data_IF_931140226095
#
_entry.id   IF_931140226095
#
_cell.length_a   1.000
_cell.length_b   1.000
_cell.length_c   1.000
_cell.angle_alpha   90.00
_cell.angle_beta   90.00
_cell.angle_gamma   90.00
#
_symmetry.space_group_name_H-M   'P 1'
#
loop_
_entity.id
_entity.type
_entity.pdbx_description
1 polymer ?
#
# COMPACT_ATOMS: atom_id res chain seq x y z
N UNK A 1 58.50 46.32 21.96
CA UNK A 1 57.98 44.92 23.50
C UNK A 1 56.62 44.60 22.74
N UNK A 2 56.99 43.69 21.24
CA UNK A 2 55.86 42.41 21.17
C UNK A 2 55.82 41.24 21.57
N UNK A 3 54.77 41.33 22.48
CA UNK A 3 54.18 40.01 23.04
C UNK A 3 54.01 38.93 21.78
N UNK A 4 54.80 38.43 21.48
CA UNK A 4 54.00 36.86 20.75
C UNK A 4 53.91 35.86 21.55
N UNK A 5 52.96 35.35 22.21
CA UNK A 5 52.70 34.32 23.37
C UNK A 5 50.55 34.32 22.81
N UNK A 6 50.13 33.44 22.89
CA UNK A 6 50.04 32.21 22.67
C UNK A 6 49.09 31.60 21.72
N UNK A 7 49.59 31.00 20.18
CA UNK A 7 47.93 30.50 19.15
C UNK A 7 48.45 28.97 19.30
N UNK A 8 49.24 28.35 19.87
CA UNK A 8 49.40 26.60 19.93
C UNK A 8 49.18 26.11 20.77
N UNK A 9 47.99 26.62 22.03
CA UNK A 9 47.23 25.70 22.88
C UNK A 9 45.85 25.76 22.31
N UNK A 10 45.26 26.67 21.74
CA UNK A 10 43.81 26.28 21.58
C UNK A 10 43.51 25.34 20.32
N UNK A 11 44.45 25.48 19.55
CA UNK A 11 44.22 24.00 18.44
C UNK A 11 43.92 22.72 19.05
N UNK A 12 44.91 22.35 19.94
CA UNK A 12 45.22 20.83 20.41
C UNK A 12 43.91 20.54 21.58
N UNK A 13 43.75 21.69 22.14
CA UNK A 13 42.03 21.50 23.01
C UNK A 13 40.79 21.04 21.69
N UNK A 14 40.88 22.04 20.74
CA UNK A 14 39.96 21.70 20.22
C UNK A 14 40.11 20.32 19.05
N UNK A 15 40.98 19.91 18.50
CA UNK A 15 41.00 18.62 18.22
C UNK A 15 41.29 17.68 19.26
N UNK A 16 41.31 17.53 20.62
CA UNK A 16 41.08 16.31 21.37
C UNK A 16 39.48 16.81 21.66
N UNK A 17 38.92 17.21 21.99
CA UNK A 17 37.29 17.76 22.06
C UNK A 17 36.50 17.36 21.23
N UNK A 18 37.20 17.60 19.94
CA UNK A 18 36.61 16.67 18.26
C UNK A 18 36.67 15.50 18.23
N UNK A 19 37.54 14.61 18.75
CA UNK A 19 38.38 13.66 18.49
C UNK A 19 37.48 12.64 19.66
N UNK A 20 36.83 13.25 21.00
CA UNK A 20 36.14 12.76 21.78
C UNK A 20 34.97 12.63 21.62
N UNK A 21 34.11 13.78 21.21
CA UNK A 21 32.91 14.00 20.65
C UNK A 21 32.81 12.70 19.38
N UNK A 22 33.54 12.77 18.45
CA UNK A 22 33.40 11.77 17.37
C UNK A 22 33.73 9.91 17.92
N UNK A 23 34.20 9.83 18.96
CA UNK A 23 34.22 8.29 19.68
C UNK A 23 32.41 8.56 20.61
N UNK A 24 32.00 9.53 20.82
CA UNK A 24 30.47 9.22 21.92
C UNK A 24 29.75 9.27 20.40
N UNK A 25 29.86 9.86 19.55
CA UNK A 25 28.78 9.18 18.24
C UNK A 25 28.90 8.09 17.95
N UNK A 26 30.08 7.63 17.41
CA UNK A 26 30.38 6.40 16.88
C UNK A 26 29.81 4.91 18.65
N UNK A 27 30.21 5.49 19.52
CA UNK A 27 29.30 4.49 20.49
C UNK A 27 28.13 4.29 20.65
N UNK A 28 27.14 5.65 20.36
CA UNK A 28 26.09 5.80 20.13
C UNK A 28 25.19 5.08 19.30
N UNK A 29 25.45 5.70 18.00
CA UNK A 29 25.14 4.75 17.09
C UNK A 29 25.74 2.88 16.67
N UNK A 30 26.61 2.58 17.33
CA UNK A 30 26.72 1.05 17.77
C UNK A 30 25.90 0.30 18.60
N UNK A 31 25.65 1.07 19.64
CA UNK A 31 24.49 0.97 20.77
C UNK A 31 23.06 0.87 20.16
N UNK A 32 22.78 1.91 19.23
CA UNK A 32 21.56 2.21 18.08
C UNK A 32 21.04 0.84 17.58
N UNK A 33 22.31 0.71 17.18
CA UNK A 33 22.13 -0.76 16.02
C UNK A 33 22.30 -1.94 16.35
N UNK A 34 22.74 -1.97 17.78
CA UNK A 34 22.35 -2.94 18.34
C UNK A 34 21.35 -3.66 18.70
N UNK A 35 20.62 -1.93 19.65
CA UNK A 35 19.36 -2.53 19.74
C UNK A 35 18.12 -2.74 18.64
N UNK A 36 18.55 -2.09 17.53
CA UNK A 36 18.07 -2.56 16.21
C UNK A 36 17.89 -4.25 15.63
N UNK A 37 19.25 -4.31 16.59
CA UNK A 37 19.21 -6.00 15.64
C UNK A 37 18.70 -7.13 17.14
N UNK A 38 18.35 -6.30 18.18
CA UNK A 38 17.63 -6.93 19.39
C UNK A 38 16.41 -7.05 18.80
N UNK A 39 15.96 -5.92 18.75
CA UNK A 39 14.42 -5.63 18.44
C UNK A 39 13.81 -6.47 17.08
N UNK A 40 14.50 -6.66 16.50
CA UNK A 40 14.61 -7.70 14.94
C UNK A 40 14.40 -9.25 15.30
N UNK A 41 15.30 -9.47 15.92
CA UNK A 41 15.44 -10.87 16.86
C UNK A 41 14.33 -11.17 17.00
N UNK A 42 14.08 -10.46 18.05
CA UNK A 42 12.81 -10.40 19.06
C UNK A 42 11.42 -10.78 18.15
N UNK A 43 11.17 -9.63 17.19
CA UNK A 43 10.11 -9.78 16.47
C UNK A 43 10.14 -11.04 15.93
N UNK A 44 11.11 -11.22 14.41
CA UNK A 44 11.38 -12.06 13.84
C UNK A 44 11.03 -13.76 14.93
N UNK A 45 11.02 -13.55 15.70
CA UNK A 45 10.87 -14.85 17.39
C UNK A 45 9.27 -15.27 17.40
N UNK A 46 8.91 -13.91 17.64
CA UNK A 46 7.56 -13.76 17.94
C UNK A 46 6.31 -15.04 17.39
N UNK A 47 5.93 -15.32 18.36
CA UNK A 47 5.02 -16.41 17.77
C UNK A 47 3.85 -16.14 16.43
N UNK A 48 3.84 -14.42 16.86
CA UNK A 48 2.50 -13.96 15.40
C UNK A 48 3.74 -13.65 13.89
N UNK A 49 4.92 -13.75 14.23
CA UNK A 49 5.40 -13.38 12.97
C UNK A 49 5.46 -13.53 12.05
N UNK A 50 4.89 -15.41 11.79
CA UNK A 50 4.35 -15.90 10.67
C UNK A 50 2.95 -15.52 10.07
N UNK A 51 2.10 -15.32 11.04
CA UNK A 51 0.80 -14.89 10.62
C UNK A 51 0.99 -13.03 10.24
N UNK A 52 1.87 -12.47 10.79
CA UNK A 52 1.77 -11.54 10.70
C UNK A 52 2.33 -11.13 9.19
N UNK A 53 3.37 -11.97 8.58
CA UNK A 53 3.76 -11.92 7.51
C UNK A 53 2.85 -12.23 6.44
N UNK A 54 1.97 -13.44 6.61
CA UNK A 54 1.34 -13.99 5.81
C UNK A 54 -0.22 -12.85 5.65
N UNK A 55 -0.53 -11.78 6.40
CA UNK A 55 -1.90 -11.22 6.55
C UNK A 55 -0.91 -10.29 5.98
N UNK A 56 0.00 -9.49 5.86
CA UNK A 56 1.07 -8.76 5.14
C UNK A 56 0.99 -8.69 3.48
N UNK A 57 1.22 -10.82 3.42
CA UNK A 57 1.15 -10.59 2.03
C UNK A 57 -0.25 -10.57 1.37
N UNK A 58 -0.60 -11.13 2.15
CA UNK A 58 -2.23 -11.34 1.31
C UNK A 58 -3.10 -9.82 1.26
N UNK A 59 -2.71 -9.13 1.81
CA UNK A 59 -2.99 -7.48 1.66
C UNK A 59 -2.06 -7.10 0.31
N UNK A 60 -0.86 -7.20 0.34
CA UNK A 60 -0.47 -6.44 -1.05
C UNK A 60 -0.94 -6.91 -2.59
N UNK A 61 -1.32 -8.48 -1.80
CA UNK A 61 -1.93 -9.13 -3.37
C UNK A 61 -3.60 -8.56 -3.61
N UNK A 62 -4.11 -8.34 -2.43
CA UNK A 62 -5.72 -7.56 -3.01
C UNK A 62 -4.92 -5.96 -3.82
N UNK A 63 -4.26 -5.78 -3.19
CA UNK A 63 -3.61 -4.34 -3.90
C UNK A 63 -2.98 -3.91 -5.36
N UNK A 64 -2.38 -5.66 -5.84
CA UNK A 64 -1.82 -6.01 -6.89
C UNK A 64 -0.54 -5.26 -7.04
N UNK A 65 0.12 -5.37 -5.40
CA UNK A 65 1.36 -4.56 -5.40
C UNK A 65 2.36 -5.91 -5.15
N UNK A 66 2.30 -6.76 -5.01
CA UNK A 66 2.84 -7.99 -5.30
C UNK A 66 3.83 -7.98 -6.58
N UNK A 67 3.37 -7.75 -7.83
CA UNK A 67 4.24 -7.63 -8.91
C UNK A 67 5.24 -6.05 -8.76
N UNK A 68 5.01 -5.35 -8.02
CA UNK A 68 6.05 -4.33 -7.85
C UNK A 68 7.45 -4.66 -7.03
N UNK A 69 7.28 -5.87 -7.00
CA UNK A 69 9.08 -6.27 -6.55
C UNK A 69 10.43 -5.69 -7.12
N UNK A 70 10.32 -4.73 -8.16
CA UNK A 70 11.25 -4.38 -8.72
C UNK A 70 11.61 -2.79 -8.65
N UNK A 71 10.60 -2.18 -8.07
CA UNK A 71 10.91 -0.57 -7.84
C UNK A 71 10.58 -0.03 -6.14
N UNK A 72 10.40 -1.17 -5.34
CA UNK A 72 10.77 -0.94 -3.87
C UNK A 72 11.84 -0.92 -3.32
N UNK A 73 12.47 0.13 -3.61
CA UNK A 73 13.97 0.62 -3.24
C UNK A 73 13.41 1.22 -1.70
N UNK A 74 13.27 0.22 -0.81
CA UNK A 74 12.66 0.93 0.59
C UNK A 74 13.94 0.87 1.39
N UNK A 75 15.10 0.77 0.62
CA UNK A 75 16.51 1.58 1.61
C UNK A 75 16.97 3.00 2.03
N UNK A 76 15.74 4.10 1.83
CA UNK A 76 16.54 5.15 2.12
C UNK A 76 15.22 6.01 2.88
N UNK A 77 13.85 6.03 2.87
CA UNK A 77 12.92 7.01 3.65
C UNK A 77 12.59 6.16 5.05
N UNK A 78 13.22 4.92 5.24
CA UNK A 78 13.13 4.13 6.81
C UNK A 78 14.14 4.60 7.68
N UNK A 79 15.58 5.10 7.19
CA UNK A 79 16.16 5.34 7.72
C UNK A 79 16.13 7.24 8.46
N UNK A 80 15.60 7.98 7.97
CA UNK A 80 14.86 8.78 8.36
C UNK A 80 13.53 8.35 9.59
N UNK A 81 13.02 7.32 9.86
CA UNK A 81 12.41 6.93 11.22
C UNK A 81 13.21 6.54 12.39
N UNK A 82 14.24 6.32 12.28
CA UNK A 82 15.02 5.83 12.97
C UNK A 82 15.39 6.37 14.14
N UNK A 83 15.57 7.75 14.14
CA UNK A 83 15.31 9.14 14.87
C UNK A 83 14.71 8.16 16.39
N UNK A 84 13.59 8.09 16.08
CA UNK A 84 12.23 7.97 17.11
C UNK A 84 13.06 6.50 17.93
N UNK A 85 13.18 6.47 18.97
CA UNK A 85 13.63 6.25 20.55
C UNK A 85 13.05 5.10 20.69
N UNK A 86 13.64 4.23 19.80
CA UNK A 86 13.04 2.15 20.15
C UNK A 86 14.09 1.81 20.99
N UNK A 87 13.44 2.67 22.32
CA UNK A 87 13.76 1.85 23.94
C UNK A 87 13.03 0.94 23.69
N UNK A 88 14.07 -0.36 24.41
CA UNK A 88 13.76 -1.65 24.44
C UNK A 88 12.64 -1.67 24.70
N UNK A 89 11.20 -1.93 24.10
CA UNK A 89 10.05 -2.56 23.99
C UNK A 89 10.13 -3.68 25.02
N UNK A 90 9.08 -3.86 26.05
CA UNK A 90 8.47 -4.58 27.02
C UNK A 90 8.02 -5.74 25.78
N UNK A 91 7.77 -6.99 26.55
CA UNK A 91 7.39 -8.25 26.06
C UNK A 91 6.02 -7.63 25.60
N UNK A 92 5.34 -7.10 26.83
CA UNK A 92 3.87 -6.78 26.41
C UNK A 92 3.48 -5.68 24.94
N UNK A 93 4.50 -4.90 24.89
CA UNK A 93 4.38 -4.03 24.10
C UNK A 93 4.79 -4.69 22.68
N UNK A 94 5.61 -5.61 22.91
CA UNK A 94 5.83 -5.61 21.41
C UNK A 94 4.25 -7.13 20.91
N UNK A 95 3.95 -7.76 21.57
CA UNK A 95 2.85 -8.51 22.02
C UNK A 95 1.49 -7.66 21.51
N UNK A 96 1.43 -6.40 22.06
CA UNK A 96 0.18 -5.66 21.12
C UNK A 96 0.47 -5.02 19.95
N UNK A 97 1.55 -4.69 19.84
CA UNK A 97 2.03 -4.09 18.35
C UNK A 97 1.58 -5.29 17.41
N UNK A 98 2.20 -6.41 17.55
CA UNK A 98 1.85 -7.51 16.63
C UNK A 98 0.28 -7.94 16.59
N UNK A 99 -0.45 -7.92 17.17
CA UNK A 99 -2.15 -8.27 17.47
C UNK A 99 -2.07 -6.82 16.64
N UNK A 100 -2.02 -5.40 17.12
CA UNK A 100 -3.12 -4.53 16.68
C UNK A 100 -2.16 -4.43 15.13
N UNK A 101 -1.51 -5.15 14.61
CA UNK A 101 -0.93 -4.71 13.38
C UNK A 101 -1.47 -5.77 12.16
N UNK A 102 -0.95 -7.17 13.42
CA UNK A 102 -1.92 -7.92 12.27
C UNK A 102 -4.20 -8.00 12.21
N UNK A 103 -4.45 -7.21 12.70
CA UNK A 103 -5.54 -6.94 12.98
C UNK A 103 -5.91 -5.62 11.68
N UNK A 104 -5.16 -4.40 12.04
CA UNK A 104 -4.88 -3.15 10.65
C UNK A 104 -4.87 -3.97 9.65
N UNK A 105 -3.90 -4.91 8.97
CA UNK A 105 -3.91 -5.23 8.12
C UNK A 105 -5.08 -5.97 7.62
N UNK A 106 -5.71 -6.76 8.21
CA UNK A 106 -6.98 -7.51 7.78
C UNK A 106 -8.25 -6.84 7.56
N UNK A 107 -8.30 -5.46 8.26
CA UNK A 107 -8.96 -4.40 7.78
C UNK A 107 -8.86 -3.83 7.10
N UNK A 108 -7.63 -3.56 6.40
CA UNK A 108 -6.89 -2.99 4.85
C UNK A 108 -7.05 -3.82 4.09
N UNK A 109 -7.13 -5.41 4.12
CA UNK A 109 -7.80 -6.46 2.92
C UNK A 109 -9.32 -6.22 3.21
N UNK A 110 -10.20 -6.10 4.01
CA UNK A 110 -10.96 -6.41 3.55
C UNK A 110 -11.68 -4.98 3.03
N UNK A 111 -11.18 -3.64 3.41
CA UNK A 111 -11.50 -2.80 2.99
C UNK A 111 -11.11 -2.54 1.34
N UNK A 112 -10.00 -3.12 1.09
CA UNK A 112 -9.42 -3.07 -0.51
C UNK A 112 -10.31 -4.02 -1.43
N UNK A 113 -11.14 -5.39 -0.96
CA UNK A 113 -11.47 -5.99 -1.52
C UNK A 113 -13.03 -5.77 -1.79
N UNK A 114 -13.47 -5.33 -0.84
CA UNK A 114 -15.03 -5.28 -0.99
C UNK A 114 -15.81 -4.05 -1.73
N UNK A 115 -14.61 -2.98 -2.52
CA UNK A 115 -15.12 -2.31 -3.40
C UNK A 115 -14.74 -2.67 -5.18
N UNK A 116 -12.77 -3.45 -4.92
CA UNK A 116 -13.55 -4.60 -6.20
C UNK A 116 -14.32 -5.51 -6.62
N UNK A 117 -15.04 -6.29 -5.26
CA UNK A 117 -16.23 -7.11 -5.47
C UNK A 117 -17.36 -6.21 -5.88
N UNK A 118 -17.40 -5.09 -5.76
CA UNK A 118 -18.88 -4.30 -6.03
C UNK A 118 -18.66 -3.78 -7.19
N UNK A 119 -17.18 -3.61 -7.68
CA UNK A 119 -16.65 -2.65 -9.36
C UNK A 119 -17.35 -4.56 -9.89
N UNK A 120 -16.35 -5.46 -10.07
CA UNK A 120 -16.63 -6.54 -10.74
C UNK A 120 -18.27 -6.97 -10.38
N UNK A 121 -18.88 -7.00 -9.76
CA UNK A 121 -20.78 -7.30 -9.78
C UNK A 121 -21.21 -6.10 -10.87
N UNK A 122 -20.68 -5.17 -10.46
CA UNK A 122 -21.64 -4.04 -11.58
C UNK A 122 -21.18 -4.22 -12.46
N UNK A 123 -19.59 -4.36 -13.27
CA UNK A 123 -19.60 -4.44 -14.85
C UNK A 123 -20.18 -5.77 -15.32
N UNK A 124 -20.24 -6.95 -14.34
CA UNK A 124 -21.04 -8.16 -14.99
C UNK A 124 -22.22 -8.16 -15.00
N UNK A 125 -23.10 -7.52 -14.46
CA UNK A 125 -24.16 -7.09 -14.37
C UNK A 125 -24.57 -6.01 -15.59
N UNK A 126 -23.89 -5.08 -15.52
CA UNK A 126 -24.09 -4.41 -16.94
C UNK A 126 -23.91 -5.10 -18.26
N UNK A 127 -22.46 -6.26 -18.33
CA UNK A 127 -22.40 -7.07 -19.23
C UNK A 127 -23.43 -7.70 -19.35
N UNK A 128 -24.56 -8.24 -18.79
CA UNK A 128 -25.90 -9.17 -18.51
C UNK A 128 -26.89 -8.19 -19.55
N UNK A 129 -26.90 -7.31 -18.96
CA UNK A 129 -28.46 -6.53 -19.64
C UNK A 129 -27.80 -6.26 -21.41
N UNK A 130 -26.51 -5.80 -21.44
CA UNK A 130 -26.18 -5.37 -22.74
C UNK A 130 -26.45 -6.76 -23.76
N UNK A 131 -25.84 -7.96 -23.27
CA UNK A 131 -26.04 -9.48 -23.96
C UNK A 131 -27.39 -9.60 -24.24
N UNK A 132 -28.23 -9.39 -23.23
CA UNK A 132 -29.73 -8.99 -23.58
C UNK A 132 -30.51 -8.89 -24.81
N UNK A 133 -30.25 -7.58 -24.55
CA UNK A 133 -31.06 -6.69 -25.39
C UNK A 133 -30.25 -6.59 -26.86
N UNK A 134 -28.80 -7.62 -27.23
CA UNK A 134 -28.35 -7.60 -28.69
C UNK A 134 -29.00 -8.80 -28.84
N UNK A 135 -29.51 -9.65 -27.91
CA UNK A 135 -29.73 -11.10 -28.66
C UNK A 135 -31.11 -11.27 -28.48
N UNK A 136 -31.88 -9.83 -28.12
CA UNK A 136 -33.32 -9.67 -28.41
C UNK A 136 -33.30 -9.00 -29.67
N UNK A 137 -32.67 -8.37 -30.13
CA UNK A 137 -32.28 -7.35 -31.44
C UNK A 137 -32.02 -8.11 -32.18
N UNK A 138 -32.24 -9.79 -32.37
CA UNK A 138 -31.79 -10.49 -33.46
C UNK A 138 -32.60 -10.80 -34.26
N UNK A 139 -33.28 -11.05 -35.74
CA UNK A 139 -34.12 -11.15 -35.99
C UNK A 139 -34.48 -13.02 -36.48
N UNK A 140 -35.10 -13.62 -35.75
CA UNK A 140 -35.45 -15.05 -36.05
C UNK A 140 -35.47 -15.07 -38.11
N UNK A 141 -34.76 -16.16 -38.29
CA UNK A 141 -34.55 -15.87 -39.73
C UNK A 141 -35.98 -16.50 -39.97
N UNK A 142 -37.08 -15.80 -40.97
CA UNK A 142 -38.33 -16.27 -41.26
C UNK A 142 -38.24 -17.55 -42.07
N UNK A 143 -39.55 -18.46 -41.58
CA UNK A 143 -39.61 -19.60 -42.51
C UNK A 143 -40.56 -18.74 -43.73
N UNK A 144 -40.52 -19.31 -45.01
CA UNK A 144 -41.37 -18.60 -46.31
C UNK A 144 -42.66 -19.18 -46.41
N UNK A 145 -43.09 -18.42 -45.91
CA UNK A 145 -45.18 -18.52 -46.41
C UNK A 145 -45.49 -17.68 -47.26
N UNK A 146 -45.57 -18.20 -48.14
CA UNK A 146 -46.60 -17.75 -49.42
C UNK A 146 -47.49 -16.42 -49.00
N UNK A 147 -47.38 -15.37 -49.99
CA UNK A 147 -48.86 -15.13 -50.30
C UNK A 147 -49.85 -13.82 -49.67
N UNK A 148 -49.10 -13.02 -50.51
CA UNK A 148 -50.63 -11.71 -50.25
C UNK A 148 -50.58 -10.80 -49.57
N UNK A 149 -49.82 -9.13 -50.00
CA UNK A 149 -50.02 -8.10 -50.36
C UNK A 149 -51.35 -7.52 -49.16
N UNK A 150 -50.26 -6.17 -48.42
CA UNK A 150 -51.15 -4.92 -48.43
C UNK A 150 -49.92 -4.09 -47.34
N UNK A 151 -49.69 -3.05 -47.95
CA UNK A 151 -49.14 -2.01 -47.36
C UNK A 151 -49.39 -1.26 -46.06
N UNK A 152 -48.75 -0.85 -45.30
CA UNK A 152 -48.80 0.67 -44.37
C UNK A 152 -47.28 0.68 -44.19
N UNK A 153 -46.53 2.37 -44.05
CA UNK A 153 -45.37 2.15 -43.85
C UNK A 153 -44.93 2.61 -42.40
N UNK A 154 -43.39 2.13 -42.61
CA UNK A 154 -43.14 2.29 -41.59
C UNK A 154 -42.33 3.74 -41.01
N UNK A 155 -42.21 4.24 -39.56
CA UNK A 155 -41.69 5.11 -39.37
C UNK A 155 -41.39 4.83 -37.47
N UNK A 156 -40.22 4.47 -37.21
CA UNK A 156 -39.95 4.04 -35.96
C UNK A 156 -39.33 5.19 -35.38
N UNK A 157 -40.32 6.01 -34.45
CA UNK A 157 -39.83 6.75 -33.89
C UNK A 157 -39.34 6.77 -31.75
N UNK A 158 -38.38 6.62 -32.07
CA UNK A 158 -37.82 6.59 -30.95
C UNK A 158 -37.23 8.26 -30.22
N UNK A 159 -37.82 7.71 -29.15
CA UNK A 159 -38.05 9.49 -28.52
C UNK A 159 -37.44 9.12 -26.80
N UNK A 160 -35.84 9.73 -27.66
CA UNK A 160 -34.80 10.33 -26.75
C UNK A 160 -35.50 11.46 -25.35
N UNK A 161 -35.57 10.53 -24.23
CA UNK A 161 -35.48 11.41 -23.26
C UNK A 161 -34.58 11.94 -22.86
N UNK A 162 -34.63 13.63 -22.88
CA UNK A 162 -33.20 14.42 -22.48
C UNK A 162 -33.71 14.51 -21.25
N UNK A 163 -33.44 14.06 -19.65
CA UNK A 163 -33.74 14.78 -18.50
C UNK A 163 -32.90 15.75 -18.32
N UNK A 164 -33.47 16.99 -18.39
CA UNK A 164 -32.60 18.19 -17.47
C UNK A 164 -32.22 18.02 -16.04
N UNK A 165 -30.62 18.51 -16.33
CA UNK A 165 -30.18 18.91 -14.69
C UNK A 165 -31.45 19.97 -13.60
N UNK A 166 -31.18 19.46 -12.22
CA UNK A 166 -30.57 20.16 -11.10
C UNK A 166 -30.09 19.06 -10.25
#
# INVERSE_FOLDING_TARGET
MESKRNSSNENNYQQHKDEDEEEEEELEQEQEQENSDILKRRISSHPLYGLLVETHLECLKVGDISNLDSELKINHQMQAMKKQNLGMFSQSELDLFMEAYCMALRQLKEAMEEPQKKSIAFINNMHSQLRELTMAAMPTPSEPTDATSSSSSSTSGCKFIRNPTI
#
